data_IF_535571789579
#
_entry.id   IF_535571789579
#
_cell.length_a   1.000
_cell.length_b   1.000
_cell.length_c   1.000
_cell.angle_alpha   90.00
_cell.angle_beta   90.00
_cell.angle_gamma   90.00
#
_symmetry.space_group_name_H-M   'P 1'
#
loop_
_entity.id
_entity.type
_entity.pdbx_description
1 polymer ?
#
# COMPACT_ATOMS: atom_id res chain seq x y z
N UNK A 1 7.24 -9.38 -12.23
CA UNK A 1 6.46 -9.27 -12.93
C UNK A 1 4.42 -9.31 -12.69
N UNK A 2 3.77 -8.66 -13.66
CA UNK A 2 2.58 -9.03 -12.99
C UNK A 2 1.74 -10.63 -13.24
N UNK A 3 1.16 -11.01 -12.23
CA UNK A 3 0.87 -12.33 -12.00
C UNK A 3 -0.12 -12.58 -13.27
N UNK A 4 -1.57 -11.12 -13.48
CA UNK A 4 -2.73 -11.30 -14.07
C UNK A 4 -2.34 -11.54 -15.49
N UNK A 5 -2.87 -12.60 -16.02
CA UNK A 5 -2.88 -12.39 -17.90
C UNK A 5 -3.60 -11.85 -18.55
N UNK A 6 -2.76 -11.05 -18.69
CA UNK A 6 -3.18 -9.56 -19.41
C UNK A 6 -3.75 -9.73 -20.90
N UNK A 7 -3.67 -10.98 -21.17
CA UNK A 7 -4.06 -11.49 -22.66
C UNK A 7 -5.34 -11.35 -22.70
N UNK A 8 -6.35 -11.18 -21.92
CA UNK A 8 -7.69 -10.88 -22.35
C UNK A 8 -7.71 -9.09 -22.69
N UNK A 9 -9.23 -9.10 -23.23
CA UNK A 9 -9.36 -7.68 -23.94
C UNK A 9 -9.96 -7.25 -22.59
N UNK A 10 -9.61 -6.24 -23.03
CA UNK A 10 -9.70 -5.05 -21.35
C UNK A 10 -11.52 -5.05 -21.40
N UNK A 11 -12.22 -4.90 -22.06
CA UNK A 11 -13.72 -5.17 -22.16
C UNK A 11 -13.66 -6.22 -21.31
N UNK A 12 -13.18 -7.28 -20.96
CA UNK A 12 -13.82 -8.66 -20.12
C UNK A 12 -12.84 -8.63 -18.59
N UNK A 13 -11.86 -7.97 -19.07
CA UNK A 13 -11.12 -7.29 -17.65
C UNK A 13 -11.93 -7.17 -15.85
N UNK A 14 -11.32 -7.68 -15.14
CA UNK A 14 -11.86 -7.47 -13.74
C UNK A 14 -11.63 -6.04 -13.41
N UNK A 15 -12.10 -5.68 -12.64
CA UNK A 15 -12.11 -4.24 -12.00
C UNK A 15 -10.21 -3.95 -11.35
N UNK A 16 -10.08 -4.89 -10.62
CA UNK A 16 -8.77 -5.33 -10.19
C UNK A 16 -7.64 -4.87 -11.28
N UNK A 17 -8.20 -5.76 -12.35
CA UNK A 17 -6.89 -5.82 -13.55
C UNK A 17 -6.72 -5.01 -14.23
N UNK A 18 -8.20 -3.80 -14.62
CA UNK A 18 -7.78 -2.61 -14.98
C UNK A 18 -7.25 -1.44 -14.30
N UNK A 19 -7.02 -1.30 -13.04
CA UNK A 19 -6.89 -1.02 -11.85
C UNK A 19 -4.73 -0.89 -12.09
N UNK A 20 -4.72 -2.06 -12.37
CA UNK A 20 -3.18 -2.80 -12.29
C UNK A 20 -2.44 -2.45 -13.77
N UNK A 21 -3.10 -2.48 -14.87
CA UNK A 21 -2.74 -1.93 -16.07
C UNK A 21 -2.54 -1.05 -16.09
N UNK A 22 -3.63 0.75 -15.44
CA UNK A 22 -3.62 1.46 -15.36
C UNK A 22 -2.43 2.42 -14.36
N UNK A 23 -2.32 1.27 -13.73
CA UNK A 23 -1.20 1.82 -12.53
C UNK A 23 -0.18 1.55 -13.32
N UNK A 24 0.20 0.65 -14.20
CA UNK A 24 1.72 0.03 -14.86
C UNK A 24 1.62 1.23 -16.02
N UNK A 25 1.10 1.95 -16.46
CA UNK A 25 1.17 3.06 -17.39
C UNK A 25 1.43 4.01 -16.50
N UNK A 26 0.79 4.44 -15.31
CA UNK A 26 0.71 5.74 -14.63
C UNK A 26 2.31 5.46 -13.80
N UNK A 27 2.87 4.46 -13.27
CA UNK A 27 4.27 4.22 -12.85
C UNK A 27 4.85 4.92 -14.07
N UNK A 28 5.02 4.20 -15.49
CA UNK A 28 6.10 4.66 -16.29
C UNK A 28 5.67 6.23 -16.83
N UNK A 29 4.89 6.90 -16.63
CA UNK A 29 4.45 8.29 -16.62
C UNK A 29 5.25 8.69 -15.46
N UNK A 30 4.88 8.25 -14.53
CA UNK A 30 5.57 9.22 -13.05
C UNK A 30 6.99 8.69 -13.52
N UNK A 31 7.93 7.65 -13.61
CA UNK A 31 9.00 7.27 -13.44
C UNK A 31 9.75 8.36 -14.26
N UNK A 32 9.21 8.72 -15.75
CA UNK A 32 9.33 9.62 -16.83
C UNK A 32 9.35 10.89 -16.56
N UNK A 33 8.18 11.45 -15.44
CA UNK A 33 8.62 12.48 -14.70
C UNK A 33 9.45 13.33 -13.45
N UNK A 34 9.71 12.25 -12.88
CA UNK A 34 10.35 12.18 -12.02
C UNK A 34 11.05 10.59 -11.69
N UNK A 35 12.14 10.64 -11.86
CA UNK A 35 13.15 9.69 -12.23
C UNK A 35 13.60 8.69 -11.44
N UNK A 36 13.41 7.55 -10.99
CA UNK A 36 14.16 6.76 -10.01
C UNK A 36 15.49 6.93 -9.06
N UNK A 37 16.32 7.74 -9.67
CA UNK A 37 17.37 8.34 -9.11
C UNK A 37 17.17 9.18 -8.35
N UNK A 38 15.78 9.97 -8.14
CA UNK A 38 15.71 11.42 -7.95
C UNK A 38 14.77 10.48 -6.41
N UNK A 39 14.22 9.94 -6.85
CA UNK A 39 13.19 9.33 -5.56
C UNK A 39 14.43 8.59 -4.53
N UNK A 40 15.71 8.32 -4.91
CA UNK A 40 16.54 7.76 -4.13
C UNK A 40 17.27 8.65 -3.47
N UNK A 41 17.53 9.76 -3.79
CA UNK A 41 18.37 11.19 -3.37
C UNK A 41 17.67 11.26 -1.60
N UNK A 42 18.96 11.28 -1.06
CA UNK A 42 18.27 11.84 0.44
C UNK A 42 17.51 10.39 1.35
N UNK A 43 17.18 9.28 0.93
CA UNK A 43 16.12 8.74 1.38
C UNK A 43 16.76 7.69 3.07
N UNK A 44 15.73 7.81 3.49
CA UNK A 44 16.36 7.63 4.91
C UNK A 44 15.49 6.53 4.96
N UNK A 45 15.92 4.94 6.09
CA UNK A 45 15.17 3.95 6.67
C UNK A 45 14.30 4.67 7.37
N UNK A 46 13.29 3.79 7.55
CA UNK A 46 12.16 4.45 7.97
C UNK A 46 12.52 3.84 9.57
N UNK A 47 11.83 4.67 10.42
CA UNK A 47 12.15 4.97 11.98
C UNK A 47 10.83 4.58 12.82
N UNK A 48 9.77 4.06 12.31
CA UNK A 48 8.63 3.70 12.45
C UNK A 48 8.73 2.16 12.29
N UNK A 49 8.59 1.42 13.34
CA UNK A 49 8.21 0.11 13.36
C UNK A 49 6.75 -0.31 13.37
N UNK A 50 7.01 -0.75 12.07
CA UNK A 50 5.09 -1.14 11.67
C UNK A 50 4.92 -2.32 12.25
N UNK A 51 5.56 -3.22 12.15
CA UNK A 51 5.22 -5.00 13.03
C UNK A 51 5.04 -4.98 14.38
N UNK A 52 5.97 -3.93 15.10
CA UNK A 52 5.94 -3.86 16.23
C UNK A 52 4.67 -3.30 17.12
N UNK A 53 4.34 -2.48 16.48
CA UNK A 53 3.28 -0.77 16.59
C UNK A 53 1.92 -2.31 16.60
N UNK A 54 1.74 -3.22 15.35
CA UNK A 54 0.52 -4.19 15.39
C UNK A 54 0.85 -5.50 16.47
N UNK A 55 1.76 -5.99 16.73
CA UNK A 55 2.88 -6.93 17.74
C UNK A 55 1.54 -6.96 18.89
N UNK A 56 1.40 -5.21 19.37
CA UNK A 56 0.91 -5.07 20.34
C UNK A 56 -0.38 -5.09 20.57
N UNK A 57 -1.34 -5.53 19.45
CA UNK A 57 -2.63 -6.50 19.53
C UNK A 57 -2.81 -7.80 20.39
N UNK A 58 -3.72 -7.60 20.98
CA UNK A 58 -4.12 -9.20 21.49
C UNK A 58 -5.66 -9.46 21.03
N UNK A 59 -5.99 -10.51 21.20
CA UNK A 59 -7.18 -10.98 20.98
C UNK A 59 -8.54 -10.48 21.86
N UNK A 60 -8.14 -10.21 22.79
CA UNK A 60 -9.24 -9.13 23.78
C UNK A 60 -9.20 -7.61 23.44
N UNK A 61 -7.70 -7.19 23.02
CA UNK A 61 -7.40 -5.85 22.54
C UNK A 61 -6.92 -5.80 21.42
N UNK A 62 -7.29 -5.76 19.89
CA UNK A 62 -7.24 -5.75 18.61
C UNK A 62 -5.89 -4.89 18.45
N UNK A 63 -4.86 -4.73 17.20
CA UNK A 63 -4.50 -3.78 17.04
C UNK A 63 -5.04 -2.90 15.39
N UNK A 64 -5.50 -1.75 15.53
CA UNK A 64 -6.04 -1.24 14.24
C UNK A 64 -5.38 -0.37 13.56
N UNK A 65 -5.34 -0.63 12.49
CA UNK A 65 -4.93 -0.06 10.90
C UNK A 65 -6.01 1.10 10.44
N UNK A 66 -5.95 2.41 10.45
CA UNK A 66 -6.95 3.32 10.25
C UNK A 66 -6.70 3.96 9.06
N UNK A 67 -7.79 3.48 8.06
CA UNK A 67 -7.50 4.33 6.81
C UNK A 67 -8.34 5.55 6.06
N UNK A 68 -7.42 6.33 6.04
CA UNK A 68 -7.85 7.06 4.95
C UNK A 68 -8.04 7.70 3.25
N UNK A 69 -9.06 7.11 3.75
CA UNK A 69 -9.84 6.88 2.20
C UNK A 69 -10.57 7.76 1.50
N UNK A 70 -10.48 8.91 0.43
CA UNK A 70 -11.56 9.90 -0.22
C UNK A 70 -12.29 9.40 -1.26
N UNK A 71 -11.85 8.39 -1.64
CA UNK A 71 -13.07 7.32 -2.66
C UNK A 71 -12.34 5.80 -3.01
N UNK A 72 -13.52 5.50 -2.97
CA UNK A 72 -13.42 3.75 -3.84
C UNK A 72 -14.03 3.35 -5.57
N UNK A 73 -13.65 1.90 -6.16
CA UNK A 73 -14.58 2.12 -7.07
C UNK A 73 -15.74 1.74 -6.61
N UNK A 74 -16.27 1.16 -5.62
CA UNK A 74 -17.19 0.26 -5.48
C UNK A 74 -18.22 1.41 -4.99
N UNK A 75 -17.66 2.72 -4.09
CA UNK A 75 -18.65 3.84 -3.49
C UNK A 75 -18.52 5.09 -4.20
N UNK A 76 -17.55 5.44 -5.09
CA UNK A 76 -17.21 6.42 -5.80
C UNK A 76 -16.54 7.73 -4.57
N UNK A 77 -17.45 8.87 -4.55
CA UNK A 77 -16.52 9.58 -3.85
C UNK A 77 -17.07 9.52 -2.01
N UNK A 78 -16.80 8.96 -1.19
CA UNK A 78 -17.20 8.97 0.27
C UNK A 78 -16.65 10.16 0.69
N UNK A 79 -15.80 11.27 0.61
CA UNK A 79 -15.47 12.41 1.47
C UNK A 79 -15.03 13.70 0.70
N UNK A 80 -16.17 14.50 0.20
CA UNK A 80 -16.05 15.80 -0.73
C UNK A 80 -14.61 16.58 -0.07
N UNK A 81 -14.88 16.70 1.21
CA UNK A 81 -13.84 17.91 1.40
C UNK A 81 -12.71 16.73 2.61
N UNK A 82 -11.99 16.15 1.64
CA UNK A 82 -10.57 15.52 2.05
C UNK A 82 -9.55 16.13 2.42
N UNK A 83 -9.24 16.06 3.89
CA UNK A 83 -8.56 16.42 4.75
C UNK A 83 -7.89 15.18 5.57
N UNK A 84 -6.62 15.02 4.75
CA UNK A 84 -6.26 13.89 5.30
C UNK A 84 -5.12 13.90 7.00
N UNK A 85 -4.88 15.28 7.41
CA UNK A 85 -4.18 15.32 8.73
C UNK A 85 -5.57 15.24 9.45
N UNK A 86 -6.24 16.18 9.44
CA UNK A 86 -7.67 16.06 10.46
C UNK A 86 -7.96 15.01 10.65
N UNK A 87 -8.22 13.46 9.63
CA UNK A 87 -8.52 12.46 9.86
C UNK A 87 -7.67 11.97 10.52
N UNK A 88 -6.05 12.24 10.08
CA UNK A 88 -5.03 11.60 10.87
C UNK A 88 -4.95 11.70 12.72
N UNK A 89 -4.86 13.27 12.79
CA UNK A 89 -5.03 13.61 14.22
C UNK A 89 -6.35 13.07 15.12
N UNK A 90 -7.53 12.49 14.75
CA UNK A 90 -8.47 11.95 15.18
C UNK A 90 -7.69 10.57 15.42
N UNK A 91 -7.42 9.86 14.09
CA UNK A 91 -7.05 8.47 14.52
C UNK A 91 -5.49 7.82 15.22
N UNK A 92 -4.88 9.26 15.35
CA UNK A 92 -3.87 8.58 16.58
C UNK A 92 -4.16 8.60 17.99
N UNK A 93 -5.32 8.85 18.45
CA UNK A 93 -5.77 8.21 19.68
C UNK A 93 -6.49 6.62 19.54
N UNK A 94 -6.70 6.33 18.62
CA UNK A 94 -7.18 4.60 18.33
C UNK A 94 -6.06 3.92 17.46
N UNK A 95 -5.51 4.07 16.45
CA UNK A 95 -4.75 3.57 15.41
C UNK A 95 -3.32 3.17 15.99
N UNK A 96 -3.27 2.06 15.98
CA UNK A 96 -1.89 1.44 15.95
C UNK A 96 -0.71 2.34 15.02
N UNK A 97 -1.65 1.62 13.73
CA UNK A 97 -0.69 1.79 12.01
C UNK A 97 -2.07 2.89 11.49
N UNK A 98 -1.59 4.30 10.40
CA UNK A 98 -2.55 4.53 9.65
C UNK A 98 -2.52 4.34 8.49
N UNK A 99 -3.00 3.99 7.40
CA UNK A 99 -3.34 3.83 6.38
C UNK A 99 -3.74 4.88 4.97
N UNK A 100 -2.97 4.90 4.02
CA UNK A 100 -3.29 6.06 3.51
C UNK A 100 -3.14 5.81 1.72
N UNK A 101 -4.14 6.06 1.43
CA UNK A 101 -4.94 5.90 -0.79
C UNK A 101 -3.68 6.45 -1.52
N UNK A 102 -2.99 6.01 -1.88
CA UNK A 102 -2.22 6.82 -3.11
C UNK A 102 -2.73 6.49 -4.55
N UNK A 103 -3.76 5.95 -4.92
CA UNK A 103 -4.02 5.62 -5.70
C UNK A 103 -4.99 7.52 -6.60
N UNK A 104 -4.82 7.40 -7.49
CA UNK A 104 -5.01 8.97 -8.01
C UNK A 104 -6.50 8.88 -8.74
N UNK A 105 -6.49 7.96 -9.50
CA UNK A 105 -7.45 7.67 -10.49
C UNK A 105 -8.62 6.98 -9.80
N UNK A 106 -8.75 6.00 -9.22
CA UNK A 106 -9.60 5.13 -9.02
C UNK A 106 -10.34 5.43 -7.05
N UNK A 107 -9.47 5.91 -6.13
CA UNK A 107 -9.51 6.08 -4.87
C UNK A 107 -9.03 8.03 -4.62
N UNK A 108 -8.62 8.52 -5.93
CA UNK A 108 -8.58 10.13 -5.04
C UNK A 108 -7.37 10.34 -4.18
N UNK A 109 -6.33 9.63 -4.20
CA UNK A 109 -5.21 9.66 -3.28
C UNK A 109 -3.98 10.38 -3.73
N UNK A 110 -3.04 10.51 -3.15
CA UNK A 110 -1.67 11.18 -3.42
C UNK A 110 -0.39 10.22 -2.78
N UNK A 111 0.43 10.34 -2.96
CA UNK A 111 1.63 10.01 -2.16
C UNK A 111 1.89 11.30 -1.16
N UNK A 112 1.63 12.34 -1.99
CA UNK A 112 1.62 13.58 -0.79
C UNK A 112 1.51 13.44 0.96
N UNK A 113 -0.15 12.77 0.47
CA UNK A 113 -0.92 12.44 1.82
C UNK A 113 -0.31 11.55 2.71
N UNK A 114 0.81 10.89 2.66
CA UNK A 114 1.68 10.02 3.66
C UNK A 114 2.25 11.45 4.63
N UNK A 115 3.19 12.02 3.48
CA UNK A 115 3.95 12.61 4.60
C UNK A 115 3.20 13.77 5.13
N UNK A 116 2.11 14.31 4.61
CA UNK A 116 0.39 15.23 5.27
C UNK A 116 0.86 14.50 6.82
N UNK A 117 0.02 12.99 6.54
CA UNK A 117 -0.38 12.11 7.55
C UNK A 117 0.63 11.94 9.16
N UNK A 118 1.95 11.75 8.00
CA UNK A 118 3.37 11.66 9.05
C UNK A 118 3.69 12.80 9.63
N UNK A 119 3.55 13.81 9.66
CA UNK A 119 3.50 14.67 10.41
C UNK A 119 3.05 15.20 11.55
N UNK A 120 1.64 14.50 11.96
CA UNK A 120 1.11 14.79 12.61
C UNK A 120 0.25 14.08 13.42
N UNK A 121 1.35 12.61 13.23
CA UNK A 121 0.78 11.51 14.27
C UNK A 121 2.58 10.89 14.39
N UNK A 122 2.60 9.69 15.18
CA UNK A 122 3.66 8.98 15.60
C UNK A 122 3.18 7.86 15.31
N UNK A 123 2.33 7.29 14.91
CA UNK A 123 1.90 6.00 14.34
C UNK A 123 2.82 5.82 12.74
N UNK A 124 3.01 4.38 12.78
CA UNK A 124 3.71 4.28 11.11
C UNK A 124 2.80 4.62 10.14
N UNK A 125 3.16 4.98 8.87
CA UNK A 125 2.08 4.99 7.97
C UNK A 125 2.55 3.86 7.06
N UNK A 126 1.13 3.35 6.47
CA UNK A 126 0.82 2.18 5.36
C UNK A 126 0.85 3.15 4.04
N UNK A 127 1.58 3.11 3.19
CA UNK A 127 1.19 3.64 1.61
C UNK A 127 0.60 2.44 1.56
N UNK A 128 -0.65 2.55 1.00
CA UNK A 128 -1.68 1.15 0.14
C UNK A 128 -1.96 1.60 -0.93
N UNK A 129 -1.39 1.34 -2.15
CA UNK A 129 -1.12 1.06 -3.69
C UNK A 129 -1.25 -0.46 -3.93
N UNK A 130 -1.51 -0.41 -4.95
CA UNK A 130 -0.95 -1.50 -6.45
C UNK A 130 0.49 -1.82 -6.56
N UNK A 131 1.41 -1.80 -5.37
CA UNK A 131 2.73 -2.04 -6.01
C UNK A 131 2.82 -3.39 -7.07
N UNK A 132 3.76 -2.94 -8.26
CA UNK A 132 4.47 -3.49 -9.20
C UNK A 132 5.50 -4.00 -9.64
N UNK A 133 5.70 -2.19 -9.16
CA UNK A 133 7.51 -2.06 -9.26
C UNK A 133 8.45 -1.49 -8.27
N UNK A 134 9.52 -1.64 -8.09
CA UNK A 134 10.61 -1.00 -7.23
C UNK A 134 10.22 0.50 -6.95
N UNK A 135 10.12 1.00 -8.16
CA UNK A 135 9.98 2.35 -8.19
C UNK A 135 9.00 2.97 -7.26
N UNK A 136 7.89 2.43 -7.28
CA UNK A 136 6.39 2.46 -6.16
C UNK A 136 7.23 2.47 -5.02
N UNK A 137 8.01 1.68 -4.66
CA UNK A 137 8.69 1.29 -3.17
C UNK A 137 9.19 2.45 -2.85
N UNK A 138 10.46 2.79 -3.83
CA UNK A 138 11.15 4.00 -3.46
C UNK A 138 10.64 5.53 -3.30
N UNK A 139 9.35 5.48 -4.18
CA UNK A 139 8.39 6.65 -4.13
C UNK A 139 7.83 6.64 -2.76
N UNK A 140 7.26 5.69 -2.20
CA UNK A 140 6.43 5.01 -0.74
C UNK A 140 7.28 5.87 0.34
N UNK A 141 9.08 5.61 0.11
CA UNK A 141 9.64 5.67 0.73
C UNK A 141 10.40 7.19 1.04
N UNK A 142 10.58 7.71 -0.32
CA UNK A 142 10.48 9.18 -0.59
C UNK A 142 9.70 10.04 0.42
N UNK A 143 8.05 9.43 -0.21
CA UNK A 143 6.98 10.24 0.69
C UNK A 143 7.02 9.73 2.34
N UNK A 144 7.70 9.02 2.52
CA UNK A 144 8.18 8.64 4.60
C UNK A 144 7.24 7.71 4.75
N UNK A 145 7.03 7.03 3.98
CA UNK A 145 6.25 5.31 3.98
C UNK A 145 6.83 4.72 5.37
N UNK A 146 6.32 4.02 6.20
CA UNK A 146 6.88 3.38 7.17
C UNK A 146 6.20 1.69 6.81
N UNK A 147 5.45 1.61 5.82
CA UNK A 147 5.19 0.15 5.39
C UNK A 147 4.34 0.34 4.16
N UNK A 148 4.19 -0.74 3.35
CA UNK A 148 3.63 -1.09 1.85
C UNK A 148 2.74 -2.14 1.76
N UNK A 149 1.88 -1.99 0.94
CA UNK A 149 1.00 -2.69 0.60
C UNK A 149 1.31 -4.09 -0.68
N UNK A 150 1.52 -5.77 -0.26
CA UNK A 150 1.57 -6.10 -1.41
C UNK A 150 0.43 -7.00 -1.29
N UNK A 151 0.06 -7.42 -2.89
CA UNK A 151 -1.37 -8.21 -3.34
C UNK A 151 -1.16 -9.03 -3.70
N UNK A 152 -1.19 -10.40 -2.71
CA UNK A 152 -0.50 -11.25 -3.67
C UNK A 152 -1.73 -11.92 -5.00
N UNK A 153 -2.80 -11.41 -5.07
CA UNK A 153 -3.84 -11.44 -6.10
C UNK A 153 -2.92 -10.33 -7.53
N UNK A 154 -2.00 -9.72 -6.97
CA UNK A 154 -1.50 -8.84 -8.10
C UNK A 154 0.07 -9.29 -8.62
N UNK A 155 0.84 -9.59 -7.63
CA UNK A 155 2.27 -9.47 -7.81
C UNK A 155 2.45 -11.46 -7.69
N UNK A 156 4.00 -12.18 -8.60
CA UNK A 156 3.94 -13.17 -8.41
C UNK A 156 5.20 -13.81 -6.94
N UNK A 157 5.23 -14.52 -6.66
CA UNK A 157 6.29 -14.84 -5.76
C UNK A 157 7.18 -14.12 -5.99
N UNK A 158 8.10 -14.17 -7.18
CA UNK A 158 9.37 -13.54 -7.17
C UNK A 158 9.65 -12.14 -6.69
N UNK A 159 8.35 -11.24 -7.59
CA UNK A 159 8.43 -10.01 -7.99
C UNK A 159 7.45 -9.48 -6.15
N UNK A 160 7.04 -10.29 -5.64
CA UNK A 160 6.51 -10.08 -4.28
C UNK A 160 7.82 -10.22 -3.12
N UNK A 161 8.83 -11.18 -3.20
CA UNK A 161 10.23 -11.06 -2.71
C UNK A 161 11.04 -9.96 -2.93
N UNK A 162 11.10 -9.72 -4.62
CA UNK A 162 11.93 -8.38 -4.77
C UNK A 162 11.26 -6.77 -4.24
N UNK A 163 9.94 -6.40 -4.19
CA UNK A 163 9.40 -5.92 -3.38
C UNK A 163 9.45 -5.91 -1.69
N UNK A 164 9.33 -7.11 -1.45
CA UNK A 164 9.33 -7.44 -0.14
C UNK A 164 10.84 -6.76 0.58
N UNK A 165 11.92 -7.24 -0.07
CA UNK A 165 13.33 -7.37 0.54
C UNK A 165 13.85 -5.65 -0.22
N UNK A 166 13.12 -5.48 -0.68
CA UNK A 166 13.67 -4.17 -0.74
C UNK A 166 12.97 -2.63 0.18
N UNK A 167 11.61 -2.80 0.42
CA UNK A 167 11.12 -2.27 1.75
C UNK A 167 11.58 -2.73 3.09
N UNK A 168 12.38 -3.81 3.12
CA UNK A 168 12.89 -4.55 4.40
C UNK A 168 13.69 -3.52 4.73
N UNK A 169 14.53 -3.74 3.22
CA UNK A 169 16.32 -2.74 3.40
C UNK A 169 15.88 -1.07 3.26
N UNK A 170 14.79 -0.70 3.45
CA UNK A 170 14.47 0.89 3.63
C UNK A 170 13.77 0.99 4.93
N UNK A 171 13.88 -0.22 6.10
CA UNK A 171 13.46 -0.08 7.18
C UNK A 171 11.54 -0.33 7.11
N UNK A 172 11.26 -0.60 5.60
CA UNK A 172 9.93 -0.23 6.12
C UNK A 172 9.05 -2.01 6.41
N UNK A 173 7.95 -2.16 6.72
CA UNK A 173 7.14 -3.30 6.99
C UNK A 173 6.32 -3.33 5.92
N UNK A 174 5.81 -4.53 5.91
CA UNK A 174 4.90 -5.22 4.39
C UNK A 174 3.55 -5.67 5.09
N UNK A 175 2.27 -4.86 4.75
CA UNK A 175 1.14 -5.90 4.90
C UNK A 175 0.60 -7.18 3.24
N UNK A 176 0.98 -8.00 3.53
CA UNK A 176 0.69 -9.18 2.61
C UNK A 176 -0.94 -9.28 2.70
N UNK A 177 -1.48 -8.63 1.07
CA UNK A 177 -2.72 -9.20 1.66
C UNK A 177 -2.99 -10.29 0.41
N UNK A 178 -4.08 -10.74 1.10
CA UNK A 178 -4.68 -12.20 0.29
C UNK A 178 -6.22 -12.04 0.38
N UNK A 179 -6.93 -12.92 -0.77
CA UNK A 179 -8.22 -12.86 -1.18
C UNK A 179 -8.58 -14.04 -1.18
N UNK A 180 -7.88 -15.25 -1.43
CA UNK A 180 -8.65 -16.71 -0.93
C UNK A 180 -7.41 -17.20 -0.57
N UNK A 181 -8.01 -18.95 -0.23
CA UNK A 181 -7.46 -19.96 0.63
C UNK A 181 -5.37 -20.03 -0.07
N UNK A 182 -5.53 -20.09 -1.67
CA UNK A 182 -4.00 -20.07 -2.02
C UNK A 182 -3.01 -19.01 -2.16
N UNK A 183 -3.85 -18.04 -2.08
CA UNK A 183 -3.10 -16.99 -1.72
C UNK A 183 -2.63 -16.84 -0.58
N UNK A 184 -3.62 -17.36 0.52
CA UNK A 184 -2.99 -17.11 1.73
C UNK A 184 -2.20 -18.15 2.30
N UNK A 185 -1.87 -19.56 1.80
CA UNK A 185 -0.97 -20.56 1.71
C UNK A 185 0.48 -19.98 0.90
N UNK A 186 0.54 -19.56 0.02
CA UNK A 186 1.35 -18.31 -0.46
C UNK A 186 1.60 -17.40 0.13
N UNK A 187 1.28 -17.10 0.80
CA UNK A 187 1.81 -15.69 1.96
C UNK A 187 2.56 -16.50 3.00
N UNK A 188 1.89 -17.62 3.83
CA UNK A 188 2.79 -18.54 4.80
C UNK A 188 4.04 -19.17 4.15
N UNK A 189 3.65 -19.44 3.25
CA UNK A 189 5.18 -20.00 2.59
C UNK A 189 6.02 -18.78 2.00
N UNK A 190 5.72 -17.92 1.73
CA UNK A 190 6.90 -16.41 1.76
C UNK A 190 7.11 -16.04 2.82
N UNK A 191 7.00 -16.34 4.17
CA UNK A 191 6.94 -15.90 5.16
C UNK A 191 6.82 -14.90 5.92
N UNK A 192 5.57 -14.21 5.14
CA UNK A 192 4.73 -12.55 5.61
C UNK A 192 4.57 -12.82 6.82
N UNK A 193 4.94 -11.43 7.65
CA UNK A 193 4.63 -11.34 9.07
C UNK A 193 3.51 -10.80 8.97
N UNK A 194 2.59 -10.30 8.05
CA UNK A 194 1.07 -9.67 8.33
C UNK A 194 0.45 -9.98 7.50
N UNK A 195 -0.34 -10.68 7.43
CA UNK A 195 -1.54 -10.96 6.26
C UNK A 195 -2.88 -10.46 6.87
N UNK A 196 -3.31 -10.08 5.32
CA UNK A 196 -4.45 -9.61 5.57
C UNK A 196 -5.33 -10.40 4.50
N UNK A 197 -6.26 -10.56 5.11
CA UNK A 197 -7.29 -11.13 4.70
C UNK A 197 -8.60 -10.42 3.84
N UNK A 198 -8.57 -10.29 2.74
CA UNK A 198 -9.86 -9.49 1.84
C UNK A 198 -11.02 -10.02 1.72
N UNK A 199 -11.98 -10.00 2.01
CA UNK A 199 -13.39 -10.69 1.83
C UNK A 199 -14.12 -10.17 0.77
N UNK A 200 -13.71 -9.02 -0.28
CA UNK A 200 -14.49 -8.69 -1.17
C UNK A 200 -13.51 -9.28 -2.71
N UNK A 201 -14.91 -9.61 -3.54
CA UNK A 201 -13.94 -9.39 -4.94
C UNK A 201 -14.35 -8.21 -5.63
N UNK A 202 -13.08 -8.21 -5.79
CA UNK A 202 -12.61 -6.43 -6.61
C UNK A 202 -12.60 -6.92 -8.33
#
# INVERSE_FOLDING_TARGET
MIIQDFSKPLETATVLQKIVLDRAEWVKNKEAGFPLSESKKNIQKSDRAFYDALAKGTHQKPAYILECKKASPSKGLIRSEFKPTEIAQVYKYYANAISVLTDEKYFQGDFAYIKQVRDVVTQPVLCKDFMISEYQVYLARFYQADAILLMLSVVNDETYRILADLAHSLGMGVLTETSNEEEFERALALGAKIIGVNNRNL
#
